data_IF_799009750899
#
_entry.id   IF_799009750899
#
_cell.length_a   1.000
_cell.length_b   1.000
_cell.length_c   1.000
_cell.angle_alpha   90.00
_cell.angle_beta   90.00
_cell.angle_gamma   90.00
#
_symmetry.space_group_name_H-M   'P 1'
#
loop_
_entity.id
_entity.type
_entity.pdbx_description
1 polymer ?
#
# COMPACT_ATOMS: atom_id res chain seq x y z
N UNK A 1 9.83 12.01 1.12
CA UNK A 1 9.86 10.99 0.69
C UNK A 1 10.16 10.64 -0.36
N UNK A 2 10.52 8.92 -0.26
CA UNK A 2 11.25 7.72 -1.39
C UNK A 2 10.16 7.23 -1.70
N UNK A 3 9.57 7.75 -3.16
CA UNK A 3 8.29 6.40 -3.54
C UNK A 3 9.11 4.88 -3.46
N UNK A 4 8.07 3.67 -3.35
CA UNK A 4 8.44 2.75 -3.14
C UNK A 4 7.44 1.91 -4.17
N UNK A 5 7.65 0.82 -5.07
CA UNK A 5 6.86 0.06 -5.66
C UNK A 5 7.56 -1.78 -4.92
N UNK A 6 6.74 -2.42 -4.70
CA UNK A 6 6.84 -3.41 -4.05
C UNK A 6 6.19 -4.67 -4.85
N UNK A 7 6.91 -5.39 -5.12
CA UNK A 7 6.82 -6.16 -6.12
C UNK A 7 6.19 -7.89 -5.38
N UNK A 8 5.78 -8.51 -5.72
CA UNK A 8 5.57 -9.71 -4.98
C UNK A 8 5.29 -9.87 -3.37
N UNK A 9 4.35 -9.07 -3.50
CA UNK A 9 4.24 -7.87 -1.95
C UNK A 9 3.70 -8.96 -0.84
N UNK A 10 3.41 -9.99 -1.01
CA UNK A 10 2.82 -10.81 -0.09
C UNK A 10 1.66 -9.99 0.73
N UNK A 11 1.15 -10.37 2.01
CA UNK A 11 0.82 -9.35 2.77
C UNK A 11 0.75 -8.04 2.89
N UNK A 12 1.98 -7.92 2.83
CA UNK A 12 2.50 -6.28 2.76
C UNK A 12 3.72 -6.61 3.86
N UNK A 13 4.30 -6.90 4.03
CA UNK A 13 5.18 -7.23 5.97
C UNK A 13 6.67 -6.80 4.76
N UNK A 14 7.05 -6.05 3.64
CA UNK A 14 8.46 -5.81 3.58
C UNK A 14 7.79 -3.88 3.62
N UNK A 15 6.63 -4.02 2.77
CA UNK A 15 6.12 -2.41 2.52
C UNK A 15 5.90 -1.66 3.78
N UNK A 16 5.48 -2.30 5.03
CA UNK A 16 4.80 -2.05 6.31
C UNK A 16 6.60 -1.39 6.83
N UNK A 17 7.43 -2.51 7.32
CA UNK A 17 8.80 -2.09 7.27
C UNK A 17 9.29 -0.63 6.44
N UNK A 18 9.67 -0.58 5.77
CA UNK A 18 9.43 0.76 4.92
C UNK A 18 8.98 1.97 5.74
N UNK A 19 7.48 1.72 5.17
CA UNK A 19 6.07 2.86 5.91
C UNK A 19 6.70 3.17 7.23
N UNK A 20 7.02 2.36 8.11
CA UNK A 20 7.62 2.40 9.20
C UNK A 20 8.54 3.52 9.74
N UNK A 21 9.42 3.54 8.48
CA UNK A 21 10.82 4.43 9.08
C UNK A 21 10.39 6.31 8.75
N UNK A 22 11.20 6.59 9.87
CA UNK A 22 10.70 7.93 9.94
C UNK A 22 12.16 8.59 10.11
N UNK A 23 12.03 9.85 9.78
CA UNK A 23 13.58 10.68 9.58
C UNK A 23 13.69 11.70 11.03
N UNK A 24 14.41 12.24 11.07
CA UNK A 24 14.96 13.01 12.71
C UNK A 24 13.78 14.22 12.98
N UNK A 25 13.10 14.44 12.21
CA UNK A 25 11.80 15.00 12.08
C UNK A 25 10.56 14.52 12.47
N UNK A 26 10.32 13.18 12.91
CA UNK A 26 9.34 12.22 13.17
C UNK A 26 8.52 12.59 11.46
N UNK A 27 9.10 12.22 9.92
CA UNK A 27 8.87 12.57 8.95
C UNK A 27 8.30 11.31 8.34
N UNK A 28 7.64 10.67 7.89
CA UNK A 28 7.36 9.46 6.59
C UNK A 28 9.07 9.50 5.65
N UNK A 29 9.83 8.47 5.92
CA UNK A 29 10.97 8.41 4.74
C UNK A 29 10.43 8.25 3.08
N UNK A 30 9.80 7.05 3.43
CA UNK A 30 9.20 5.85 2.33
C UNK A 30 7.74 6.17 2.23
N UNK A 31 7.41 6.23 0.88
CA UNK A 31 5.84 5.73 0.43
C UNK A 31 5.67 4.89 -0.47
N UNK A 32 4.54 3.99 -0.57
CA UNK A 32 4.48 2.75 -0.99
C UNK A 32 3.55 3.77 -2.40
N UNK A 33 4.02 3.49 -3.17
CA UNK A 33 3.06 4.34 -4.47
C UNK A 33 2.33 2.82 -5.24
N UNK A 34 3.02 1.41 -5.50
CA UNK A 34 2.39 0.58 -5.79
C UNK A 34 2.81 -0.50 -5.24
N UNK A 35 1.79 -1.89 -5.37
CA UNK A 35 2.19 -3.00 -4.40
C UNK A 35 1.74 -3.61 -5.43
N UNK A 36 2.12 -5.28 -5.94
CA UNK A 36 1.81 -6.13 -6.89
C UNK A 36 1.44 -7.49 -5.89
N UNK A 37 0.69 -8.12 -6.03
CA UNK A 37 0.52 -9.44 -5.16
C UNK A 37 -0.99 -10.63 -5.73
N UNK A 38 -0.32 -11.64 -6.54
CA UNK A 38 -1.49 -12.37 -7.07
C UNK A 38 -1.86 -13.01 -6.35
N UNK A 39 -1.97 -13.57 -4.99
CA UNK A 39 -2.60 -14.72 -3.73
C UNK A 39 -4.13 -13.65 -3.80
N UNK A 40 -5.09 -14.02 -4.22
CA UNK A 40 -6.07 -12.63 -3.26
C UNK A 40 -6.07 -12.62 -1.81
N UNK A 41 -6.00 -14.03 -0.82
CA UNK A 41 -5.76 -13.81 0.60
C UNK A 41 -4.69 -12.92 0.96
N UNK A 42 -3.61 -13.44 0.60
CA UNK A 42 -2.40 -12.27 0.56
C UNK A 42 -2.66 -10.86 0.18
N UNK A 43 -3.49 -10.32 -1.17
CA UNK A 43 -3.91 -9.08 -1.45
C UNK A 43 -4.69 -8.54 -0.66
N UNK A 44 -6.30 -9.42 0.10
CA UNK A 44 -6.42 -8.82 0.97
C UNK A 44 -6.13 -8.07 2.01
N UNK A 45 -4.92 -8.51 2.77
CA UNK A 45 -4.57 -7.78 3.97
C UNK A 45 -3.46 -7.12 2.79
N UNK A 46 -2.85 -7.01 2.20
CA UNK A 46 -2.01 -5.77 1.72
C UNK A 46 -2.92 -4.62 1.18
N UNK A 47 -3.77 -4.85 0.98
CA UNK A 47 -4.80 -3.45 0.56
C UNK A 47 -5.51 -3.14 1.52
N UNK A 48 -5.64 -3.98 3.28
CA UNK A 48 -6.07 -3.32 4.08
C UNK A 48 -4.93 -2.66 4.86
N UNK A 49 -3.99 -3.45 5.08
CA UNK A 49 -2.80 -2.73 5.89
C UNK A 49 -2.34 -1.39 4.81
N UNK A 50 -2.33 -0.67 3.43
CA UNK A 50 -1.96 0.27 2.98
C UNK A 50 -3.65 1.16 2.92
N UNK A 51 -5.10 1.17 3.25
CA UNK A 51 -5.70 1.84 3.55
C UNK A 51 -5.33 2.06 5.01
N UNK A 52 -5.20 1.01 6.22
CA UNK A 52 -4.90 1.74 7.65
C UNK A 52 -3.54 2.13 7.93
N UNK A 53 -2.73 2.79 6.98
CA UNK A 53 -1.83 3.73 6.70
C UNK A 53 -2.57 5.07 6.19
N UNK A 54 -3.38 5.17 5.54
CA UNK A 54 -3.80 6.52 4.89
C UNK A 54 -4.89 6.94 6.01
N UNK A 55 -5.57 6.17 7.34
CA UNK A 55 -6.55 6.30 7.94
C UNK A 55 -6.19 6.38 9.31
N UNK A 56 -4.53 6.15 9.51
CA UNK A 56 -4.23 6.50 10.99
C UNK A 56 -4.42 8.11 11.20
N UNK A 57 -3.79 7.74 12.50
CA UNK A 57 -3.71 9.52 12.99
C UNK A 57 -2.18 9.39 13.10
N UNK A 58 -1.70 11.00 13.19
CA UNK A 58 -0.04 10.90 12.92
C UNK A 58 0.82 10.30 14.63
N UNK A 59 0.13 10.48 15.18
CA UNK A 59 0.70 9.36 16.03
C UNK A 59 0.67 7.68 16.00
N UNK A 60 0.28 7.63 14.88
CA UNK A 60 -0.44 6.14 14.73
C UNK A 60 -1.76 5.30 15.07
N UNK A 61 -2.57 5.78 15.47
CA UNK A 61 -3.60 5.37 16.17
C UNK A 61 -4.79 5.37 15.14
N UNK A 62 -4.86 3.86 15.40
CA UNK A 62 -6.38 3.31 14.28
C UNK A 62 -7.30 3.54 15.24
N UNK A 63 -8.70 4.36 13.71
CA UNK A 63 -10.22 4.67 14.49
C UNK A 63 -10.54 3.53 15.14
N UNK A 64 -11.57 3.82 15.83
CA UNK A 64 -12.34 3.00 16.76
C UNK A 64 -13.01 2.00 15.53
N UNK A 65 -13.81 2.21 14.13
CA UNK A 65 -14.15 1.24 13.27
C UNK A 65 -13.24 0.57 13.03
N UNK A 66 -11.96 0.42 12.36
CA UNK A 66 -10.80 -0.54 13.09
C UNK A 66 -11.19 -1.52 14.05
N UNK A 67 -10.80 -0.76 15.15
CA UNK A 67 -11.00 -1.83 16.30
C UNK A 67 -12.27 -2.61 16.22
N UNK A 68 -13.40 -2.04 16.18
CA UNK A 68 -14.53 -2.89 15.80
C UNK A 68 -14.55 -3.94 14.68
N UNK A 69 -13.96 -3.99 13.56
CA UNK A 69 -13.80 -4.85 12.71
C UNK A 69 -13.16 -5.89 13.32
N UNK A 70 -11.70 -5.75 13.78
CA UNK A 70 -11.00 -6.69 14.80
C UNK A 70 -11.49 -7.60 16.13
N UNK A 71 -12.61 -6.79 16.55
CA UNK A 71 -13.40 -7.91 17.50
C UNK A 71 -14.46 -8.68 16.78
N UNK A 72 -15.12 -8.39 15.55
CA UNK A 72 -15.78 -9.31 15.14
C UNK A 72 -15.88 -9.92 14.19
N UNK A 73 -15.00 -9.01 13.09
CA UNK A 73 -14.53 -10.17 11.92
C UNK A 73 -15.78 -10.58 10.84
N UNK A 74 -16.56 -9.78 10.55
CA UNK A 74 -17.55 -9.65 10.08
C UNK A 74 -17.83 -8.98 8.90
N UNK A 75 -18.58 -9.12 7.69
CA UNK A 75 -18.99 -8.56 6.55
C UNK A 75 -19.35 -7.23 7.11
N UNK A 76 -20.11 -6.83 8.05
CA UNK A 76 -21.00 -5.65 8.29
C UNK A 76 -20.10 -4.68 8.76
N UNK A 77 -19.03 -5.14 9.87
CA UNK A 77 -18.41 -4.01 10.12
C UNK A 77 -16.71 -3.80 9.32
N UNK A 78 -16.70 -5.09 8.41
CA UNK A 78 -15.74 -4.55 7.52
C UNK A 78 -16.94 -3.72 6.53
N UNK A 79 -17.42 -3.28 6.05
CA UNK A 79 -18.34 -2.98 5.49
C UNK A 79 -18.12 -1.30 6.16
N UNK A 80 -18.66 -1.25 7.25
CA UNK A 80 -18.89 0.03 8.17
C UNK A 80 -17.19 0.84 8.21
N UNK A 81 -16.00 -0.06 8.10
CA UNK A 81 -14.83 0.17 8.11
C UNK A 81 -14.03 0.75 6.83
N UNK A 82 -14.39 0.08 5.48
CA UNK A 82 -14.13 0.61 4.42
C UNK A 82 -14.78 2.03 3.85
N UNK A 83 -16.64 2.40 4.75
CA UNK A 83 -17.15 3.40 4.64
C UNK A 83 -17.10 4.15 5.08
N UNK A 84 -15.49 4.27 6.04
CA UNK A 84 -15.21 5.14 6.91
C UNK A 84 -14.58 6.73 6.65
N UNK A 85 -13.51 6.25 5.43
CA UNK A 85 -12.41 7.07 4.76
C UNK A 85 -12.89 6.35 3.21
N UNK A 86 -14.18 6.23 2.42
CA UNK A 86 -13.75 5.94 0.98
C UNK A 86 -13.08 6.22 0.06
N UNK A 87 -12.65 7.66 0.21
CA UNK A 87 -11.46 7.83 -1.04
C UNK A 87 -10.31 7.38 -0.61
N UNK A 88 -9.74 7.39 1.11
CA UNK A 88 -8.57 6.55 1.59
C UNK A 88 -8.77 5.15 1.17
N UNK A 89 -9.87 4.21 0.66
CA UNK A 89 -10.06 2.51 0.53
C UNK A 89 -10.12 2.97 -0.98
N UNK A 90 -10.45 3.90 -1.52
CA UNK A 90 -9.76 3.82 -2.94
C UNK A 90 -8.81 4.14 -3.42
N UNK A 91 -7.94 5.04 -3.01
CA UNK A 91 -6.84 5.28 -2.88
C UNK A 91 -5.71 3.46 -2.67
N UNK A 92 -6.23 2.55 -1.51
CA UNK A 92 -5.67 2.13 -1.07
C UNK A 92 -5.55 0.43 -2.20
N UNK A 93 -6.95 0.69 -3.02
CA UNK A 93 -7.59 -0.60 -3.96
C UNK A 93 -6.63 -0.19 -5.24
N UNK A 94 -6.04 1.25 -5.74
CA UNK A 94 -5.27 1.32 -6.33
C UNK A 94 -3.73 1.22 -6.40
N UNK A 95 -3.22 1.63 -4.96
CA UNK A 95 -2.03 1.43 -4.44
C UNK A 95 -1.87 -0.18 -4.34
N UNK A 96 -2.40 -1.05 -4.15
CA UNK A 96 -2.56 -2.50 -3.99
C UNK A 96 -3.13 -3.47 -5.21
N UNK A 97 -2.38 -3.62 -6.07
CA UNK A 97 -3.17 -4.58 -7.31
C UNK A 97 -3.10 -6.03 -6.69
N UNK A 98 -4.39 -6.74 -6.96
CA UNK A 98 -4.34 -8.06 -7.35
C UNK A 98 -3.76 -8.46 -9.04
N UNK A 99 -2.90 -8.38 -9.46
CA UNK A 99 -2.31 -9.11 -10.69
C UNK A 99 -0.84 -9.92 -10.26
N UNK A 100 -0.27 -9.98 -11.53
CA UNK A 100 0.88 -10.95 -11.36
C UNK A 100 1.74 -10.23 -12.18
N UNK A 101 3.07 -10.58 -12.82
CA UNK A 101 3.96 -10.18 -13.41
C UNK A 101 4.10 -11.36 -14.52
N UNK A 102 4.31 -11.07 -15.63
CA UNK A 102 4.33 -12.06 -16.19
C UNK A 102 4.86 -11.91 -17.44
N UNK A 103 5.84 -12.67 -17.83
CA UNK A 103 7.27 -12.50 -18.96
C UNK A 103 6.48 -11.74 -20.28
N UNK A 104 7.25 -11.41 -20.61
CA UNK A 104 6.43 -10.72 -21.88
C UNK A 104 5.16 -10.05 -22.12
N UNK A 105 4.71 -9.65 -20.82
CA UNK A 105 3.33 -8.81 -20.48
C UNK A 105 4.24 -7.42 -19.39
N UNK A 106 4.11 -6.75 -20.53
CA UNK A 106 4.81 -5.26 -19.63
C UNK A 106 3.64 -4.30 -19.32
N UNK A 107 2.55 -4.44 -19.28
CA UNK A 107 1.48 -3.82 -18.85
C UNK A 107 1.88 -2.91 -17.49
N UNK A 108 2.54 -4.29 -16.25
CA UNK A 108 2.26 -3.52 -15.13
C UNK A 108 4.01 -2.77 -15.01
N UNK A 109 4.53 -2.74 -15.89
CA UNK A 109 6.09 -2.20 -15.92
C UNK A 109 5.93 -1.01 -16.13
N UNK A 110 5.05 -0.96 -17.15
CA UNK A 110 3.72 0.66 -17.84
C UNK A 110 3.78 1.35 -16.77
N UNK A 111 2.50 0.86 -16.39
CA UNK A 111 1.61 1.20 -15.01
C UNK A 111 2.87 1.63 -13.91
N UNK A 112 4.01 1.23 -13.49
CA UNK A 112 4.77 1.75 -12.68
C UNK A 112 5.48 2.63 -13.17
N UNK A 113 5.93 2.79 -14.24
CA UNK A 113 6.62 3.83 -14.82
C UNK A 113 5.80 5.20 -15.10
N UNK A 114 4.36 4.77 -14.74
CA UNK A 114 3.52 6.11 -15.26
C UNK A 114 3.17 6.32 -13.53
N UNK A 115 3.23 6.06 -12.71
CA UNK A 115 3.15 6.09 -11.20
C UNK A 115 4.35 6.53 -10.47
N UNK A 116 5.63 6.31 -11.11
CA UNK A 116 6.77 7.20 -10.83
C UNK A 116 6.70 8.45 -11.84
N UNK A 117 6.22 8.61 -12.64
CA UNK A 117 6.25 9.97 -13.54
C UNK A 117 5.41 10.96 -12.94
N UNK A 118 4.05 10.20 -12.27
CA UNK A 118 3.05 11.15 -11.79
C UNK A 118 3.68 11.59 -10.45
N UNK A 119 4.40 10.43 -9.83
CA UNK A 119 5.08 11.03 -8.65
C UNK A 119 5.93 12.25 -8.43
N UNK A 120 6.78 12.29 -9.41
CA UNK A 120 7.83 13.34 -9.77
C UNK A 120 7.11 14.53 -10.76
N UNK A 121 6.35 14.83 -11.16
CA UNK A 121 5.87 15.68 -11.32
C UNK A 121 5.76 17.14 -10.76
N UNK A 122 5.67 16.86 -9.45
CA UNK A 122 5.57 18.52 -8.99
C UNK A 122 6.59 17.94 -7.74
N UNK A 123 7.66 17.16 -7.86
CA UNK A 123 8.82 17.22 -6.87
C UNK A 123 10.30 17.03 -7.85
N UNK A 124 11.39 17.34 -7.29
CA UNK A 124 12.78 17.19 -7.63
C UNK A 124 12.68 15.28 -8.10
N UNK A 125 13.66 15.37 -8.70
CA UNK A 125 14.11 13.55 -9.31
C UNK A 125 14.70 13.42 -8.49
N UNK A 126 14.46 12.07 -7.95
CA UNK A 126 15.50 11.96 -6.71
C UNK A 126 15.26 9.68 -6.68
N UNK A 127 15.93 9.21 -5.90
CA UNK A 127 15.40 7.54 -5.80
C UNK A 127 14.38 6.84 -5.69
N UNK A 128 14.28 6.27 -6.28
CA UNK A 128 13.31 4.99 -6.52
C UNK A 128 13.48 3.96 -5.97
N UNK A 129 12.85 3.79 -5.16
CA UNK A 129 13.00 1.88 -4.42
C UNK A 129 12.02 0.86 -4.97
N UNK A 130 12.73 -0.42 -5.32
CA UNK A 130 12.29 -1.87 -5.99
C UNK A 130 12.42 -2.37 -5.23
N UNK A 131 11.41 -3.21 -4.51
CA UNK A 131 11.57 -4.31 -3.49
C UNK A 131 10.68 -5.29 -3.42
N UNK A 132 10.56 -6.72 -3.28
CA UNK A 132 10.10 -7.89 -3.84
C UNK A 132 10.65 -8.81 -3.10
N UNK A 133 9.98 -10.01 -2.83
CA UNK A 133 10.16 -11.08 -2.51
C UNK A 133 9.92 -12.21 -2.92
N UNK A 134 10.26 -12.49 -4.65
CA UNK A 134 10.17 -13.29 -5.00
C UNK A 134 9.61 -15.08 -4.85
N UNK A 135 8.88 -15.95 -5.12
CA UNK A 135 8.69 -17.00 -4.49
C UNK A 135 9.93 -17.86 -5.33
N UNK A 136 10.64 -18.68 -4.47
CA UNK A 136 11.91 -19.65 -4.70
C UNK A 136 11.22 -20.70 -5.61
#
# INVERSE_FOLDING_TARGET
MIPVIDLFAGPGGLGEGFSSLRDAENKPVFQTIMSIERDKQAHQTLRLRSYLRKIAEPDGTLPRVYLRYMKKHDNETFDQLIRYRPKEWQAACEEALCDELVDGDDRLVKLGAERVTRWFEDRDRGPLVLIGGPPC
#
